data_IF_785685219477
#
_entry.id   IF_785685219477
#
_cell.length_a   1.000
_cell.length_b   1.000
_cell.length_c   1.000
_cell.angle_alpha   90.00
_cell.angle_beta   90.00
_cell.angle_gamma   90.00
#
_symmetry.space_group_name_H-M   'P 1'
#
loop_
_entity.id
_entity.type
_entity.pdbx_description
1 polymer ?
#
# COMPACT_ATOMS: atom_id res chain seq x y z
N UNK A 1 -9.82 8.66 9.78
CA UNK A 1 -10.31 7.39 8.73
C UNK A 1 -10.31 5.99 9.76
N UNK A 2 -11.21 5.01 9.73
CA UNK A 2 -10.96 3.66 9.95
C UNK A 2 -11.14 3.00 8.77
N UNK A 3 -10.11 1.82 8.55
CA UNK A 3 -9.85 1.15 7.68
C UNK A 3 -11.37 -0.11 7.66
N UNK A 4 -11.32 -0.41 6.29
CA UNK A 4 -12.59 -1.14 6.13
C UNK A 4 -11.63 -2.47 5.53
N UNK A 5 -12.61 -3.61 5.37
CA UNK A 5 -11.94 -4.39 4.44
C UNK A 5 -11.94 -4.33 3.06
N UNK A 6 -12.89 -3.61 2.49
CA UNK A 6 -12.85 -2.67 1.10
C UNK A 6 -11.71 -1.63 1.48
N UNK A 7 -10.77 -1.27 2.16
CA UNK A 7 -9.74 -0.68 2.42
C UNK A 7 -8.49 -1.17 1.86
N UNK A 8 -8.74 -2.19 2.38
CA UNK A 8 -7.35 -3.35 2.63
C UNK A 8 -7.85 -3.69 0.54
N UNK A 9 -8.50 -4.03 0.06
CA UNK A 9 -8.49 -4.50 -1.46
C UNK A 9 -8.43 -2.40 -2.21
N UNK A 10 -8.20 -1.80 -1.92
CA UNK A 10 -8.21 -0.62 -2.53
C UNK A 10 -6.94 -0.97 -2.86
N UNK A 11 -5.88 -0.82 -1.84
CA UNK A 11 -4.92 -1.01 -1.00
C UNK A 11 -3.70 -1.96 -1.85
N UNK A 12 -4.53 -3.18 -1.88
CA UNK A 12 -3.72 -4.69 -2.83
C UNK A 12 -4.23 -4.18 -4.17
N UNK A 13 -5.31 -3.36 -4.51
CA UNK A 13 -5.29 -2.75 -6.01
C UNK A 13 -4.04 -1.99 -6.69
N UNK A 14 -3.95 -1.07 -5.82
CA UNK A 14 -2.69 -0.22 -5.79
C UNK A 14 -1.13 -0.69 -5.83
N UNK A 15 -1.13 -1.86 -4.97
CA UNK A 15 0.26 -2.87 -4.91
C UNK A 15 0.20 -3.67 -6.00
N UNK A 16 -0.77 -4.37 -6.85
CA UNK A 16 -0.86 -5.53 -7.92
C UNK A 16 -1.01 -4.99 -9.18
N UNK A 17 -1.25 -3.96 -9.45
CA UNK A 17 -1.70 -2.84 -10.95
C UNK A 17 -1.16 -1.94 -10.58
N UNK A 18 -1.45 -0.58 -10.26
CA UNK A 18 -0.82 0.13 -10.04
C UNK A 18 0.54 0.72 -9.86
N UNK A 19 1.28 0.21 -9.02
CA UNK A 19 2.68 0.41 -8.73
C UNK A 19 3.29 -0.76 -9.72
N UNK A 20 2.94 -1.57 -9.37
CA UNK A 20 3.74 -3.26 -10.44
C UNK A 20 3.86 -1.81 -11.67
N UNK A 21 3.01 -1.97 -12.60
CA UNK A 21 2.92 -1.37 -13.71
C UNK A 21 3.44 -0.06 -13.92
N UNK A 22 3.68 1.00 -13.21
CA UNK A 22 4.13 2.16 -13.16
C UNK A 22 5.90 2.23 -13.02
N UNK A 23 5.77 1.74 -11.30
CA UNK A 23 7.23 1.50 -10.29
C UNK A 23 7.89 0.36 -11.28
N UNK A 24 7.61 -0.40 -11.61
CA UNK A 24 8.31 -1.76 -11.36
C UNK A 24 8.13 -2.08 -13.14
N UNK A 25 7.11 -2.00 -13.89
CA UNK A 25 7.47 -2.56 -15.28
C UNK A 25 7.62 -1.67 -16.08
N UNK A 26 6.96 -0.11 -16.35
CA UNK A 26 7.52 0.36 -16.88
C UNK A 26 8.77 1.18 -16.10
N UNK A 27 8.69 1.60 -15.35
CA UNK A 27 9.72 2.49 -14.15
C UNK A 27 11.16 1.43 -13.78
N UNK A 28 10.98 0.31 -14.32
CA UNK A 28 12.10 -0.73 -13.93
C UNK A 28 12.61 -0.86 -13.17
N UNK A 29 12.04 -0.17 -11.80
CA UNK A 29 12.64 -0.79 -10.36
C UNK A 29 12.38 -2.42 -9.69
N UNK A 30 13.24 -3.29 -9.37
CA UNK A 30 12.75 -4.31 -8.80
C UNK A 30 11.68 -5.03 -7.96
N UNK A 31 11.06 -4.09 -7.45
CA UNK A 31 9.53 -4.35 -6.75
C UNK A 31 9.11 -3.32 -6.31
N UNK A 32 8.03 -2.89 -6.00
CA UNK A 32 7.01 -1.72 -5.90
C UNK A 32 5.79 -2.52 -4.44
N UNK A 33 5.32 -1.85 -3.69
CA UNK A 33 4.08 -2.71 -2.76
C UNK A 33 3.68 -1.35 -2.48
N UNK A 34 2.16 -1.57 -1.74
CA UNK A 34 1.79 -0.78 -0.77
C UNK A 34 0.92 -1.55 0.28
N UNK A 35 0.99 -1.11 1.26
CA UNK A 35 0.45 -1.73 2.43
C UNK A 35 -0.37 -1.14 3.61
N UNK A 36 -1.51 -1.73 3.71
CA UNK A 36 -2.11 -0.41 4.91
C UNK A 36 -1.76 -1.68 6.00
N UNK A 37 -1.39 -0.62 7.54
CA UNK A 37 -1.52 -1.51 8.52
C UNK A 37 -2.84 -0.95 9.29
N UNK A 38 -3.90 -2.07 9.79
CA UNK A 38 -5.37 -1.90 10.17
C UNK A 38 -5.21 -0.95 11.57
N UNK A 39 -4.19 -1.48 12.24
CA UNK A 39 -4.05 -1.07 13.53
C UNK A 39 -3.82 0.28 13.68
N UNK A 40 -2.65 0.88 13.07
CA UNK A 40 -2.74 2.28 13.11
C UNK A 40 -3.07 3.14 11.90
N UNK A 41 -3.87 2.53 11.06
CA UNK A 41 -4.38 3.09 9.46
C UNK A 41 -3.04 3.80 8.88
N UNK A 42 -1.70 3.33 8.86
CA UNK A 42 -0.66 4.03 7.98
C UNK A 42 -0.92 3.41 7.23
N UNK A 43 -0.57 4.23 5.45
CA UNK A 43 -0.46 3.51 4.47
C UNK A 43 0.68 3.76 3.64
N UNK A 44 1.53 2.98 3.57
CA UNK A 44 2.97 2.76 3.18
C UNK A 44 3.25 2.10 1.87
N UNK A 45 3.57 3.09 0.76
CA UNK A 45 3.87 2.69 -0.62
C UNK A 45 5.49 3.14 -0.57
N UNK A 46 6.24 1.50 -1.36
CA UNK A 46 7.55 1.53 -1.34
C UNK A 46 7.63 1.02 -2.63
N UNK A 47 9.40 1.49 -3.17
CA UNK A 47 9.76 0.69 -4.25
C UNK A 47 11.34 0.03 -3.83
N UNK A 48 11.68 -0.59 -4.14
CA UNK A 48 12.50 -1.55 -3.87
C UNK A 48 13.74 -2.21 -5.11
N UNK A 49 14.73 -1.63 -4.96
CA UNK A 49 16.34 -1.01 -5.41
C UNK A 49 15.66 -0.45 -7.16
N UNK A 50 15.08 0.86 -6.71
CA UNK A 50 14.58 1.78 -7.94
C UNK A 50 15.53 2.58 -8.50
N UNK A 51 15.89 2.70 -9.94
CA UNK A 51 16.47 3.54 -10.37
C UNK A 51 16.40 4.81 -10.45
N UNK A 52 15.01 5.29 -10.37
CA UNK A 52 13.48 6.55 -10.58
C UNK A 52 13.17 6.92 -9.35
N UNK A 53 14.16 8.01 -8.47
CA UNK A 53 13.53 8.45 -6.79
C UNK A 53 12.36 9.61 -7.05
N UNK A 54 13.09 9.98 -8.26
CA UNK A 54 11.66 11.52 -8.61
C UNK A 54 10.26 11.14 -9.43
N UNK A 55 10.89 10.15 -10.28
CA UNK A 55 9.30 9.74 -10.70
C UNK A 55 8.36 8.53 -10.41
N UNK A 56 9.09 7.72 -9.36
CA UNK A 56 8.51 7.09 -8.13
C UNK A 56 7.72 8.14 -7.34
N UNK A 57 7.86 9.32 -7.20
CA UNK A 57 7.50 9.77 -5.81
C UNK A 57 6.31 10.50 -6.60
N UNK A 58 6.61 10.69 -7.49
CA UNK A 58 5.19 11.40 -8.53
C UNK A 58 4.01 10.14 -8.79
N UNK A 59 4.42 8.75 -8.84
CA UNK A 59 3.51 7.98 -8.90
C UNK A 59 2.61 7.87 -7.71
N UNK A 60 3.46 7.88 -6.46
CA UNK A 60 3.03 7.71 -5.54
C UNK A 60 1.97 8.51 -4.92
N UNK A 61 2.13 9.51 -5.46
CA UNK A 61 1.24 11.07 -5.11
C UNK A 61 0.33 10.62 -5.99
N UNK A 62 0.26 10.01 -7.27
CA UNK A 62 -0.96 9.69 -8.10
C UNK A 62 -1.74 8.58 -7.68
N UNK A 63 -1.07 7.88 -6.72
CA UNK A 63 -2.17 6.66 -6.20
C UNK A 63 -3.36 7.09 -5.49
N UNK A 64 -3.51 8.31 -4.71
CA UNK A 64 -4.93 8.45 -4.43
C UNK A 64 -6.14 8.84 -5.35
N UNK A 65 -5.38 9.56 -6.77
CA UNK A 65 -6.03 10.32 -8.04
C UNK A 65 -6.37 9.04 -8.87
N UNK A 66 -5.60 8.06 -9.01
CA UNK A 66 -5.98 6.69 -9.61
C UNK A 66 -6.66 6.00 -8.84
N UNK A 67 -7.24 5.55 -7.74
CA UNK A 67 -8.17 5.09 -6.75
C UNK A 67 -9.14 5.94 -6.81
N UNK A 68 -9.69 7.05 -7.53
CA UNK A 68 -10.78 8.21 -7.48
C UNK A 68 -11.19 7.48 -9.30
N UNK A 69 -10.70 6.91 -9.70
CA UNK A 69 -10.68 7.14 -11.23
C UNK A 69 -11.62 5.57 -11.40
N UNK A 70 -12.01 5.24 -12.90
CA UNK A 70 -12.94 4.13 -13.01
C UNK A 70 -12.42 3.23 -12.95
N UNK A 71 -12.48 2.37 -12.22
CA UNK A 71 -13.14 0.70 -11.66
C UNK A 71 -14.07 -0.30 -12.79
N UNK A 72 -13.26 -0.97 -13.25
CA UNK A 72 -13.61 -2.19 -14.21
C UNK A 72 -14.13 -2.96 -13.21
N UNK A 73 -15.52 -3.68 -13.80
CA UNK A 73 -15.65 -5.22 -12.43
C UNK A 73 -14.65 -6.43 -12.15
N UNK A 74 -13.65 -6.56 -13.14
CA UNK A 74 -12.75 -7.21 -13.34
C UNK A 74 -12.13 -6.74 -12.51
N UNK A 75 -11.17 -5.51 -12.52
CA UNK A 75 -10.15 -5.04 -11.65
C UNK A 75 -10.93 -5.15 -10.40
N UNK A 76 -11.88 -4.98 -9.88
CA UNK A 76 -12.55 -5.31 -8.60
C UNK A 76 -12.33 -6.20 -8.24
N UNK A 77 -13.26 -7.31 -8.79
CA UNK A 77 -13.18 -8.70 -8.72
C UNK A 77 -11.68 -9.06 -8.72
N UNK A 78 -10.38 -8.83 -9.45
CA UNK A 78 -9.32 -9.02 -9.25
C UNK A 78 -8.96 -8.81 -7.76
N UNK A 79 -8.88 -7.67 -7.65
CA UNK A 79 -8.59 -7.11 -6.19
C UNK A 79 -8.90 -7.74 -4.97
N UNK A 80 -10.12 -8.27 -5.16
CA UNK A 80 -11.12 -8.76 -3.60
C UNK A 80 -10.16 -10.06 -3.71
N UNK A 81 -10.36 -10.83 -4.84
CA UNK A 81 -9.62 -11.98 -5.12
C UNK A 81 -7.96 -12.12 -4.24
N UNK A 82 -7.67 -11.37 -4.62
CA UNK A 82 -5.84 -11.19 -4.54
C UNK A 82 -5.74 -10.73 -3.30
N UNK A 83 -6.91 -10.48 -2.42
CA UNK A 83 -7.23 -10.10 -0.92
C UNK A 83 -7.38 -11.07 -0.03
N UNK A 84 -8.09 -12.05 -0.86
CA UNK A 84 -8.85 -13.17 0.10
C UNK A 84 -7.42 -14.71 0.22
N UNK A 85 -7.07 -14.46 -1.06
CA UNK A 85 -5.88 -15.23 -1.39
C UNK A 85 -4.90 -14.84 -0.28
N UNK A 86 -4.37 -13.42 0.20
CA UNK A 86 -3.51 -13.31 0.68
C UNK A 86 -3.96 -13.40 2.30
N UNK A 87 -5.07 -13.53 2.33
CA UNK A 87 -5.61 -13.72 4.04
C UNK A 87 -5.25 -15.16 4.30
N UNK A 88 -5.82 -15.93 3.32
CA UNK A 88 -6.34 -17.26 3.36
C UNK A 88 -5.24 -18.00 2.92
N UNK A 89 -4.16 -17.84 2.76
CA UNK A 89 -2.86 -18.36 2.31
C UNK A 89 -2.64 -19.46 3.77
N UNK A 90 -2.04 -20.29 3.60
CA UNK A 90 -1.79 -21.77 3.99
C UNK A 90 -0.54 -21.12 5.00
N UNK A 91 -1.00 -21.35 6.63
CA UNK A 91 0.43 -20.92 7.14
C UNK A 91 1.23 -22.35 7.98
N UNK A 92 2.61 -21.90 8.18
CA UNK A 92 3.16 -23.07 8.83
C UNK A 92 2.60 -23.16 10.43
N UNK A 93 2.94 -23.51 11.49
CA UNK A 93 2.74 -23.63 12.78
C UNK A 93 2.76 -22.71 13.64
N UNK A 94 4.00 -22.26 13.04
CA UNK A 94 4.93 -20.81 13.98
C UNK A 94 3.74 -20.03 13.39
N UNK A 95 4.17 -19.72 12.23
CA UNK A 95 3.21 -18.52 11.64
C UNK A 95 1.73 -18.02 11.93
N UNK A 96 1.17 -19.35 11.88
CA UNK A 96 -0.25 -19.05 12.44
C UNK A 96 -0.31 -18.70 14.09
N UNK A 97 0.29 -19.70 14.94
CA UNK A 97 0.26 -19.16 16.62
C UNK A 97 1.29 -17.40 16.76
N UNK A 98 2.16 -17.02 16.27
CA UNK A 98 2.13 -15.79 16.21
C UNK A 98 1.61 -14.89 15.32
N UNK A 99 0.46 -15.14 14.24
CA UNK A 99 -0.63 -14.31 13.86
C UNK A 99 -1.93 -14.34 14.87
N UNK A 100 -1.88 -15.58 15.56
CA UNK A 100 -3.02 -15.63 16.54
C UNK A 100 -2.62 -14.61 17.62
N UNK A 101 -1.50 -14.50 18.41
CA UNK A 101 -0.81 -13.79 19.35
C UNK A 101 -1.04 -12.29 19.06
N UNK A 102 -0.60 -11.70 17.55
CA UNK A 102 -0.52 -10.68 17.19
C UNK A 102 -2.48 -9.74 17.06
N UNK A 103 -3.09 -10.79 16.92
CA UNK A 103 -4.46 -10.66 16.75
C UNK A 103 -5.24 -10.23 18.19
N UNK A 104 -4.33 -11.09 19.22
CA UNK A 104 -5.51 -11.60 20.38
C UNK A 104 -4.75 -10.06 21.16
N UNK A 105 -3.46 -9.73 20.91
CA UNK A 105 -2.79 -8.41 21.69
C UNK A 105 -3.62 -7.26 20.67
N UNK A 106 -3.59 -7.29 19.81
CA UNK A 106 -4.38 -5.81 18.92
C UNK A 106 -5.92 -5.96 19.05
N UNK A 107 -6.41 -6.92 19.72
CA UNK A 107 -7.78 -6.62 19.56
C UNK A 107 -8.85 -7.47 18.49
N UNK A 108 -8.17 -8.14 17.35
CA UNK A 108 -8.53 -8.41 16.23
C UNK A 108 -9.29 -10.17 16.16
N UNK A 109 -10.05 -9.66 17.41
CA UNK A 109 -10.88 -11.15 17.15
C UNK A 109 -12.00 -11.77 15.91
N UNK A 110 -12.60 -12.95 16.59
CA UNK A 110 -13.10 -14.00 15.81
C UNK A 110 -14.19 -12.64 14.29
N UNK A 111 -14.87 -12.42 15.88
CA UNK A 111 -16.01 -10.88 14.76
C UNK A 111 -15.16 -10.28 14.21
N UNK A 112 -14.71 -9.47 14.83
CA UNK A 112 -13.50 -8.21 14.05
C UNK A 112 -13.04 -8.72 12.72
N UNK A 113 -12.63 -9.96 12.47
CA UNK A 113 -12.27 -10.74 11.19
C UNK A 113 -13.40 -10.83 10.06
N UNK A 114 -14.17 -11.25 10.96
CA UNK A 114 -15.56 -11.76 10.04
C UNK A 114 -16.55 -11.04 9.57
N UNK A 115 -16.23 -9.68 10.24
CA UNK A 115 -17.05 -7.80 9.68
C UNK A 115 -16.10 -7.32 8.57
N UNK A 116 -14.73 -7.60 9.14
CA UNK A 116 -13.92 -7.05 8.04
C UNK A 116 -13.95 -8.05 6.57
N UNK A 117 -14.09 -9.23 6.69
CA UNK A 117 -14.81 -9.74 5.49
C UNK A 117 -15.67 -9.91 4.61
N UNK A 118 -17.23 -9.64 5.41
CA UNK A 118 -18.26 -9.09 4.63
C UNK A 118 -17.80 -7.75 4.24
N UNK A 119 -17.05 -7.09 4.61
CA UNK A 119 -17.00 -5.91 4.25
C UNK A 119 -16.23 -5.85 3.18
N UNK A 120 -15.19 -6.63 3.03
CA UNK A 120 -14.15 -6.92 1.39
C UNK A 120 -15.20 -7.60 0.37
N UNK A 121 -15.60 -8.43 0.70
CA UNK A 121 -17.16 -9.37 0.23
C UNK A 121 -18.13 -8.15 -0.78
N UNK A 122 -18.36 -7.24 0.24
CA UNK A 122 -19.99 -6.49 0.09
C UNK A 122 -19.18 -5.10 -0.94
N UNK A 123 -17.64 -5.26 -0.71
CA UNK A 123 -16.66 -3.72 -1.15
C UNK A 123 -17.58 -3.50 -3.22
N UNK A 124 -17.12 -2.04 -3.19
CA UNK A 124 -17.91 -1.42 -4.13
C UNK A 124 -16.82 -0.59 -4.99
N UNK A 125 -17.02 -0.12 -6.36
CA UNK A 125 -16.18 0.91 -6.87
C UNK A 125 -15.98 2.08 -5.67
N UNK A 126 -17.20 2.72 -5.63
CA UNK A 126 -17.20 3.61 -4.46
C UNK A 126 -16.48 3.59 -3.18
N UNK A 127 -16.31 2.48 -3.13
CA UNK A 127 -15.38 2.56 -1.26
C UNK A 127 -14.05 2.68 -1.69
N UNK A 128 -13.55 2.35 -2.76
CA UNK A 128 -12.37 2.62 -3.81
C UNK A 128 -12.27 3.96 -3.55
N UNK A 129 -12.60 5.08 -4.43
CA UNK A 129 -12.63 6.13 -4.28
C UNK A 129 -12.66 6.74 -2.51
N UNK A 130 -13.65 6.07 -2.02
CA UNK A 130 -13.46 6.71 -0.64
C UNK A 130 -12.26 6.65 -0.29
N UNK A 131 -11.38 5.37 -0.58
CA UNK A 131 -9.94 5.16 0.11
C UNK A 131 -9.10 5.97 -0.71
N UNK A 132 -9.45 6.62 -1.91
CA UNK A 132 -8.57 7.56 -2.89
C UNK A 132 -8.39 8.70 -2.11
N UNK A 133 -9.64 9.54 -1.76
CA UNK A 133 -9.94 10.08 -0.56
C UNK A 133 -9.93 10.48 0.35
N UNK A 134 -9.26 9.34 1.51
CA UNK A 134 -8.57 9.25 2.64
C UNK A 134 -7.47 9.32 2.30
N UNK A 135 -7.03 8.39 1.42
CA UNK A 135 -4.87 8.83 1.28
C UNK A 135 -4.32 10.32 0.72
N UNK A 136 -6.14 11.13 0.02
CA UNK A 136 -5.27 12.05 -0.67
C UNK A 136 -5.43 12.89 1.01
N UNK A 137 -6.08 12.70 1.63
CA UNK A 137 -6.26 13.42 3.07
C UNK A 137 -5.55 13.25 3.85
N UNK A 138 -4.22 12.37 4.00
CA UNK A 138 -3.05 11.79 4.52
C UNK A 138 -2.08 12.64 4.47
N UNK A 139 -1.54 12.95 5.66
CA UNK A 139 -0.53 13.84 5.71
C UNK A 139 1.00 12.69 5.14
N UNK A 140 1.44 13.39 4.18
CA UNK A 140 2.69 12.41 3.28
C UNK A 140 3.92 12.67 3.84
N UNK A 141 5.02 11.61 4.59
CA UNK A 141 6.03 11.74 5.01
C UNK A 141 6.58 10.70 3.72
N UNK A 142 8.29 11.57 3.51
CA UNK A 142 8.80 10.26 2.20
C UNK A 142 10.50 10.19 3.26
N UNK A 143 10.69 8.98 3.42
CA UNK A 143 12.24 8.77 3.90
C UNK A 143 12.70 8.03 2.15
N UNK A 144 13.81 8.25 2.43
CA UNK A 144 14.62 7.95 0.92
C UNK A 144 15.66 7.57 1.57
N UNK A 145 16.03 6.29 1.13
CA UNK A 145 17.04 5.48 1.54
C UNK A 145 17.99 5.29 0.14
N UNK A 146 18.87 5.78 -0.70
CA UNK A 146 19.28 5.85 -1.75
C UNK A 146 21.26 6.22 -1.72
N UNK A 147 21.71 6.07 -2.58
CA UNK A 147 23.15 6.51 -2.85
C UNK A 147 23.18 7.96 -3.25
N UNK A 148 24.21 8.70 -2.97
CA UNK A 148 24.44 10.04 -3.06
C UNK A 148 24.65 10.99 -4.32
N UNK A 149 24.64 10.14 -4.95
CA UNK A 149 24.36 10.52 -6.84
C UNK A 149 23.04 10.31 -6.82
N UNK A 150 22.12 9.73 -6.51
CA UNK A 150 21.05 9.65 -7.00
C UNK A 150 19.80 10.88 -5.98
N UNK A 151 20.15 11.33 -4.50
CA UNK A 151 20.15 12.83 -3.72
C UNK A 151 20.69 13.44 -4.59
N UNK A 152 21.62 13.60 -4.69
CA UNK A 152 22.13 14.84 -5.81
C UNK A 152 21.59 15.60 -6.82
N UNK A 153 21.03 14.31 -8.06
CA UNK A 153 20.46 15.16 -8.84
C UNK A 153 18.63 15.52 -8.27
N UNK A 154 18.20 14.31 -7.50
CA UNK A 154 16.95 15.19 -6.98
C UNK A 154 17.00 16.38 -6.19
N UNK A 155 18.30 16.60 -5.30
CA UNK A 155 17.96 18.11 -4.96
C UNK A 155 18.40 19.19 -6.79
N UNK A 156 19.30 19.00 -7.17
CA UNK A 156 19.26 19.71 -8.55
C UNK A 156 18.15 20.01 -9.41
N UNK A 157 17.28 18.94 -9.33
CA UNK A 157 16.05 18.63 -9.67
C UNK A 157 14.52 19.50 -9.08
N UNK A 158 15.27 20.21 -8.13
CA UNK A 158 14.31 21.13 -6.66
C UNK A 158 13.98 20.71 -5.81
N UNK A 159 14.31 19.50 -5.74
CA UNK A 159 13.55 18.31 -4.15
C UNK A 159 14.75 18.74 -2.97
N UNK A 160 14.10 19.60 -1.99
CA UNK A 160 15.04 19.25 -0.60
C UNK A 160 14.74 18.01 -0.17
N UNK A 161 15.87 17.76 0.99
CA UNK A 161 16.15 16.75 1.60
C UNK A 161 16.59 17.05 2.95
N UNK A 162 16.03 16.66 4.29
CA UNK A 162 16.65 16.60 5.49
C UNK A 162 17.60 15.02 4.86
N UNK A 163 18.61 15.70 4.92
CA UNK A 163 19.92 14.72 4.96
C UNK A 163 20.59 14.05 6.43
N UNK A 164 19.78 12.76 6.97
CA UNK A 164 20.44 12.11 8.47
C UNK A 164 21.48 11.39 7.83
N UNK A 165 23.00 11.28 8.42
CA UNK A 165 23.59 10.51 8.09
C UNK A 165 23.66 9.36 8.81
N UNK A 166 23.18 7.67 8.54
CA UNK A 166 23.09 6.55 9.16
C UNK A 166 24.23 6.34 10.14
N UNK A 167 23.80 6.49 11.57
CA UNK A 167 25.44 5.86 12.27
C UNK A 167 25.31 4.56 11.71
N UNK A 168 26.75 4.24 11.40
CA UNK A 168 27.35 2.83 11.34
C UNK A 168 27.38 2.16 12.50
#
# INVERSE_FOLDING_TARGET
>A
FVPTGATVAAIRHLATGWLWDAVRETGGAYGAMARLDPVSGVVTQLSYRDPHLLETLAVFRAAAAHLAGPLSDDALSGALVATIAAEDRPRHPGDAAFAALERWVTGQDGDWRQARRDELLAATAQDFHATGAALAAMAERAVVLAGPAALDRAEAAGVGFSRTPLQA
#
